data_IF_838343337628
#
_entry.id   IF_838343337628
#
_cell.length_a   1.000
_cell.length_b   1.000
_cell.length_c   1.000
_cell.angle_alpha   90.00
_cell.angle_beta   90.00
_cell.angle_gamma   90.00
#
_symmetry.space_group_name_H-M   'P 1'
#
loop_
_entity.id
_entity.type
_entity.pdbx_description
1 polymer ?
#
# COMPACT_ATOMS: atom_id res chain seq x y z
N UNK A 1 22.81 1.23 -11.13
CA UNK A 1 23.02 1.86 -9.86
C UNK A 1 21.64 1.65 -9.32
N UNK A 2 21.73 1.62 -7.49
CA UNK A 2 20.51 1.27 -6.58
C UNK A 2 19.66 2.16 -6.37
N UNK A 3 18.45 2.17 -6.62
CA UNK A 3 17.56 3.19 -6.08
C UNK A 3 17.32 3.78 -4.83
N UNK A 4 17.85 5.13 -4.28
CA UNK A 4 17.70 5.96 -2.81
C UNK A 4 16.45 6.35 -2.89
N UNK A 5 15.71 5.82 -1.73
CA UNK A 5 14.69 6.39 -1.04
C UNK A 5 14.29 7.58 -0.90
N UNK A 6 14.84 8.30 -1.15
CA UNK A 6 14.62 9.91 -1.51
C UNK A 6 13.37 10.20 -2.03
N UNK A 7 12.64 10.98 -2.00
CA UNK A 7 11.93 11.48 -2.85
C UNK A 7 10.27 10.55 -3.75
N UNK A 8 10.32 9.29 -2.89
CA UNK A 8 9.58 8.28 -2.78
C UNK A 8 8.46 8.82 -2.48
N UNK A 9 7.38 9.00 -3.01
CA UNK A 9 5.81 9.50 -2.94
C UNK A 9 4.74 8.23 -2.95
N UNK A 10 4.01 8.51 -1.34
CA UNK A 10 2.60 7.86 -1.56
C UNK A 10 1.43 8.81 -1.51
N UNK A 11 0.49 8.22 -2.76
CA UNK A 11 -0.30 8.73 -2.65
C UNK A 11 -1.89 8.16 -3.34
N UNK A 12 -3.27 8.41 -3.27
CA UNK A 12 -4.22 7.75 -3.01
C UNK A 12 -4.84 8.62 -3.99
N UNK A 13 -6.07 7.52 -4.56
CA UNK A 13 -7.35 8.05 -5.72
C UNK A 13 -8.37 7.49 -5.30
N UNK A 14 -9.25 8.18 -6.04
CA UNK A 14 -10.43 7.28 -6.36
C UNK A 14 -10.86 6.64 -6.98
N UNK A 15 -11.34 5.13 -6.87
CA UNK A 15 -11.37 4.27 -8.41
C UNK A 15 -12.45 4.53 -8.92
N UNK A 16 -12.34 4.11 -10.32
CA UNK A 16 -13.59 4.30 -10.94
C UNK A 16 -14.38 2.95 -11.17
N UNK A 17 -15.81 3.31 -12.11
CA UNK A 17 -16.09 1.76 -12.09
C UNK A 17 -15.55 0.48 -12.58
N UNK A 18 -16.01 -0.57 -11.93
CA UNK A 18 -15.66 -2.24 -11.88
C UNK A 18 -13.58 -2.25 -11.85
N UNK A 19 -13.22 -1.16 -10.46
CA UNK A 19 -12.32 -1.05 -10.24
C UNK A 19 -11.02 -0.99 -11.60
N UNK A 20 -11.28 0.24 -12.02
CA UNK A 20 -10.39 0.83 -12.80
C UNK A 20 -9.92 2.07 -11.78
N UNK A 21 -7.83 1.91 -12.45
CA UNK A 21 -7.26 2.89 -12.06
C UNK A 21 -8.09 4.36 -11.79
N UNK A 22 -7.89 4.64 -10.40
CA UNK A 22 -7.52 6.15 -10.21
C UNK A 22 -7.40 6.97 -11.44
N UNK A 23 -7.86 8.26 -12.01
CA UNK A 23 -7.52 9.43 -12.86
C UNK A 23 -6.56 10.08 -12.45
N UNK A 24 -6.96 10.60 -11.19
CA UNK A 24 -5.90 11.39 -10.15
C UNK A 24 -5.64 10.94 -9.16
N UNK A 25 -4.13 11.12 -8.43
CA UNK A 25 -3.64 10.49 -7.47
C UNK A 25 -3.26 12.56 -6.51
N UNK A 26 -3.89 11.70 -5.19
CA UNK A 26 -3.84 13.05 -4.07
C UNK A 26 -2.02 12.17 -3.58
N UNK A 27 -1.20 13.63 -3.13
CA UNK A 27 -0.35 13.08 -2.42
C UNK A 27 -0.43 13.35 -0.79
N UNK A 28 -0.27 12.18 -0.20
CA UNK A 28 -0.19 12.16 1.26
C UNK A 28 1.15 12.95 1.86
N UNK A 29 0.86 14.26 2.68
CA UNK A 29 2.64 14.33 2.53
C UNK A 29 2.78 14.06 4.11
N UNK A 30 4.10 14.13 4.26
CA UNK A 30 4.98 13.88 5.91
C UNK A 30 4.91 12.76 5.70
N UNK A 31 4.97 11.44 5.14
CA UNK A 31 4.94 10.25 5.36
C UNK A 31 6.25 9.81 5.78
N UNK A 32 7.08 9.27 6.61
CA UNK A 32 8.64 9.00 6.88
C UNK A 32 8.92 7.57 6.44
N UNK A 33 7.66 6.68 6.68
CA UNK A 33 8.45 5.64 5.88
C UNK A 33 6.82 4.61 5.59
N UNK A 34 7.72 3.58 4.63
CA UNK A 34 6.13 3.09 3.70
C UNK A 34 6.65 1.98 4.05
N UNK A 35 5.79 0.88 4.39
CA UNK A 35 6.11 -0.87 4.64
C UNK A 35 6.04 -1.56 3.39
N UNK A 36 5.93 -2.63 3.51
CA UNK A 36 6.68 -3.56 2.21
C UNK A 36 5.35 -3.75 1.55
N UNK A 37 5.05 -3.69 0.66
CA UNK A 37 3.40 -4.09 0.39
C UNK A 37 3.90 -4.79 -1.05
N UNK A 38 2.80 -5.96 -0.90
CA UNK A 38 3.28 -7.23 -2.09
C UNK A 38 3.47 -8.36 -1.02
N UNK A 39 3.47 -9.22 -0.90
CA UNK A 39 3.90 -10.45 -0.24
C UNK A 39 4.58 -12.13 -0.52
N UNK A 40 4.92 -12.48 0.27
CA UNK A 40 4.76 -14.12 0.07
C UNK A 40 3.82 -14.87 -0.39
N UNK A 41 3.70 -15.77 -1.52
CA UNK A 41 2.77 -16.50 -2.00
C UNK A 41 2.64 -17.97 -1.19
N UNK A 42 1.65 -18.05 -0.74
CA UNK A 42 1.10 -19.17 0.45
C UNK A 42 1.71 -20.38 -0.69
N UNK A 43 1.79 -21.36 -0.57
CA UNK A 43 1.88 -22.69 -0.88
C UNK A 43 1.05 -23.83 -0.14
N UNK A 44 0.17 -24.76 -1.02
CA UNK A 44 -0.42 -25.78 -0.17
C UNK A 44 0.49 -26.74 -0.97
N UNK A 45 0.81 -27.73 0.27
CA UNK A 45 1.11 -29.14 -0.52
C UNK A 45 -0.05 -29.95 -1.15
N UNK A 46 -0.09 -30.90 -2.44
CA UNK A 46 -0.66 -31.61 -3.62
C UNK A 46 0.06 -32.69 -3.46
N UNK A 47 1.25 -33.19 -2.36
CA UNK A 47 1.56 -35.05 -2.42
C UNK A 47 0.60 -35.71 -2.79
N UNK A 48 0.45 -36.87 -3.84
CA UNK A 48 -0.55 -38.02 -3.97
C UNK A 48 0.66 -39.02 -3.45
N UNK A 49 -0.29 -39.76 -3.36
CA UNK A 49 0.19 -41.55 -2.88
C UNK A 49 0.49 -41.72 -3.84
N UNK A 50 0.88 -41.48 -5.33
CA UNK A 50 0.94 -41.83 -6.63
C UNK A 50 2.94 -41.30 -6.49
N UNK A 51 3.11 -40.01 -5.89
CA UNK A 51 4.12 -39.39 -6.11
C UNK A 51 5.04 -39.53 -4.68
N UNK A 52 6.20 -40.65 -4.65
CA UNK A 52 6.80 -41.30 -3.70
C UNK A 52 7.79 -40.53 -3.12
N UNK A 53 8.15 -39.89 -4.66
CA UNK A 53 9.64 -39.88 -4.41
C UNK A 53 10.31 -38.06 -3.45
N UNK A 54 8.73 -37.18 -4.68
CA UNK A 54 9.10 -35.95 -4.46
C UNK A 54 7.36 -35.02 -3.88
N UNK A 55 7.77 -34.51 -3.12
CA UNK A 55 6.50 -33.14 -2.46
C UNK A 55 5.94 -32.49 -3.61
N UNK A 56 4.86 -32.48 -3.93
CA UNK A 56 4.43 -31.50 -4.78
C UNK A 56 3.68 -30.11 -4.22
N UNK A 57 3.76 -28.68 -4.29
CA UNK A 57 3.52 -27.95 -3.70
C UNK A 57 2.29 -27.03 -5.26
N UNK A 58 1.05 -26.65 -4.87
CA UNK A 58 0.36 -25.31 -5.37
C UNK A 58 0.49 -24.26 -5.01
N UNK A 59 0.41 -22.95 -5.95
CA UNK A 59 0.39 -21.86 -5.36
C UNK A 59 -0.92 -21.52 -4.82
N UNK A 60 -1.35 -20.64 -3.40
CA UNK A 60 -2.36 -20.31 -2.90
C UNK A 60 -2.55 -18.85 -3.23
N UNK A 61 -3.59 -18.22 -2.97
CA UNK A 61 -3.44 -17.30 -3.33
C UNK A 61 -2.53 -15.91 -2.59
N UNK A 62 -2.06 -15.14 -3.00
CA UNK A 62 -0.91 -14.05 -2.22
C UNK A 62 -1.26 -13.42 -1.17
N UNK A 63 -0.89 -13.37 -0.16
CA UNK A 63 -1.08 -12.49 1.03
C UNK A 63 -0.40 -11.39 1.05
N UNK A 64 -1.63 -11.12 0.83
CA UNK A 64 -1.34 -8.81 0.51
C UNK A 64 -0.80 -8.49 2.42
N UNK A 65 -1.14 -9.14 3.34
CA UNK A 65 -0.32 -8.95 4.85
C UNK A 65 -1.50 -8.21 4.96
N UNK A 66 -2.48 -8.23 5.31
CA UNK A 66 -4.11 -8.23 5.59
C UNK A 66 -3.79 -6.18 5.88
N UNK A 67 -3.95 -5.76 7.21
CA UNK A 67 -3.60 -4.61 7.69
C UNK A 67 -2.58 -4.35 7.36
N UNK A 68 -1.89 -3.27 6.95
CA UNK A 68 -0.57 -2.72 7.21
C UNK A 68 -0.76 -1.22 7.76
N UNK A 69 0.66 -0.48 7.54
CA UNK A 69 0.70 1.03 8.42
C UNK A 69 2.30 1.74 7.85
N UNK A 70 1.73 2.63 6.81
CA UNK A 70 2.27 4.06 6.95
C UNK A 70 2.62 4.85 7.73
N UNK A 71 3.94 5.30 8.33
CA UNK A 71 4.46 6.43 9.46
C UNK A 71 4.48 7.68 8.84
N UNK A 72 3.74 8.34 9.78
CA UNK A 72 4.40 9.69 9.14
C UNK A 72 4.30 10.87 10.01
N UNK A 73 4.86 11.65 9.48
CA UNK A 73 4.68 12.93 10.84
C UNK A 73 3.25 13.60 11.17
N UNK A 74 3.02 13.65 12.49
CA UNK A 74 1.93 14.21 12.86
C UNK A 74 1.39 15.61 12.35
N UNK A 75 0.89 15.94 11.38
CA UNK A 75 0.51 17.47 10.79
C UNK A 75 -0.71 17.71 10.43
N UNK A 76 -1.02 18.51 10.42
CA UNK A 76 -2.64 18.97 9.67
C UNK A 76 -2.83 19.03 8.60
N UNK A 77 -1.54 18.49 7.64
CA UNK A 77 -1.28 18.30 5.84
C UNK A 77 -1.50 16.78 6.36
N UNK A 78 -0.90 16.14 6.62
CA UNK A 78 -1.22 14.51 6.59
C UNK A 78 -2.81 14.07 7.29
N UNK A 79 -2.81 14.84 7.89
CA UNK A 79 -4.21 13.97 8.81
C UNK A 79 -5.40 14.34 7.66
N UNK A 80 -5.15 15.84 6.80
CA UNK A 80 -6.19 16.17 5.82
C UNK A 80 -6.34 15.59 5.01
N UNK A 81 -4.89 14.60 4.16
CA UNK A 81 -5.17 14.21 3.08
C UNK A 81 -5.50 12.52 3.77
N UNK A 82 -4.99 12.26 4.70
CA UNK A 82 -5.47 11.07 4.84
C UNK A 82 -6.88 10.47 5.39
N UNK A 83 -7.75 12.00 5.75
CA UNK A 83 -9.00 11.68 5.87
C UNK A 83 -9.84 11.48 4.50
N UNK A 84 -8.92 12.25 3.46
CA UNK A 84 -9.19 12.37 1.72
C UNK A 84 -9.17 10.71 1.46
N UNK A 85 -8.34 9.93 1.60
CA UNK A 85 -8.33 8.83 1.64
C UNK A 85 -9.21 7.92 2.01
N UNK A 86 -9.32 8.34 3.29
CA UNK A 86 -10.62 7.67 3.92
C UNK A 86 -12.30 7.46 3.65
N UNK A 87 -12.40 8.49 3.45
CA UNK A 87 -13.70 9.10 2.22
C UNK A 87 -13.69 8.23 1.18
N UNK A 88 -12.45 8.45 0.62
CA UNK A 88 -12.61 7.62 -1.11
C UNK A 88 -12.35 6.23 -0.70
N UNK A 89 -12.27 5.95 -0.13
CA UNK A 89 -12.18 4.35 0.63
C UNK A 89 -13.67 3.84 0.72
N UNK A 90 -14.31 5.01 1.50
CA UNK A 90 -16.12 4.60 1.55
C UNK A 90 -16.87 5.00 0.55
N UNK A 91 -16.37 5.25 -0.64
CA UNK A 91 -17.15 5.54 -1.62
C UNK A 91 -17.62 4.15 -2.74
N UNK A 92 -18.17 4.40 -3.68
CA UNK A 92 -18.69 3.02 -3.72
C UNK A 92 -18.34 2.61 -4.73
N UNK A 93 -16.90 2.62 -5.37
CA UNK A 93 -15.98 2.18 -6.15
C UNK A 93 -14.37 1.90 -5.39
N UNK A 94 -14.86 2.25 -4.13
CA UNK A 94 -13.63 2.55 -3.28
C UNK A 94 -12.09 3.30 -3.35
N UNK A 95 -11.25 3.20 -3.18
CA UNK A 95 -10.15 4.11 -3.36
C UNK A 95 -8.64 2.76 -3.60
N UNK A 96 -7.69 3.48 -4.15
CA UNK A 96 -6.62 2.83 -4.44
C UNK A 96 -5.15 4.14 -3.81
N UNK A 97 -4.05 2.91 -3.78
CA UNK A 97 -2.89 3.77 -3.05
C UNK A 97 -1.84 3.47 -3.99
N UNK A 98 -1.29 4.55 -4.32
CA UNK A 98 0.36 3.97 -5.03
C UNK A 98 1.82 4.78 -4.17
N UNK A 99 2.59 4.00 -4.27
CA UNK A 99 3.56 4.59 -4.34
C UNK A 99 4.55 4.95 -5.58
N UNK A 100 4.94 5.73 -5.78
CA UNK A 100 5.78 6.51 -7.19
C UNK A 100 6.90 6.67 -6.70
N UNK A 101 7.99 6.05 -7.48
CA UNK A 101 9.21 5.82 -6.86
C UNK A 101 10.11 6.62 -8.27
N UNK A 102 11.08 7.61 -8.20
CA UNK A 102 11.47 8.82 -8.77
C UNK A 102 12.72 7.90 -9.53
N UNK A 103 13.31 8.68 -10.88
CA UNK A 103 14.41 8.06 -11.56
C UNK A 103 15.62 7.57 -10.63
N UNK A 104 16.34 6.21 -10.76
CA UNK A 104 16.60 5.30 -12.19
C UNK A 104 15.09 4.96 -12.07
N UNK A 105 14.44 4.20 -11.54
CA UNK A 105 13.47 3.58 -11.32
C UNK A 105 12.08 3.90 -12.20
N UNK A 106 12.10 4.46 -12.07
CA UNK A 106 10.60 5.38 -12.73
C UNK A 106 9.31 4.71 -12.49
N UNK A 107 8.67 4.24 -11.72
CA UNK A 107 8.03 3.02 -11.56
C UNK A 107 6.45 3.51 -10.13
N UNK A 108 5.47 3.42 -11.09
CA UNK A 108 4.46 3.36 -9.69
C UNK A 108 4.26 1.90 -9.49
N UNK A 109 3.82 2.08 -8.66
CA UNK A 109 3.21 0.54 -8.00
C UNK A 109 1.91 0.55 -7.10
N UNK A 110 0.74 0.24 -7.64
CA UNK A 110 -0.98 0.85 -7.35
C UNK A 110 -1.18 -0.40 -7.28
N UNK A 111 -2.46 -0.01 -6.09
CA UNK A 111 -3.25 -1.40 -5.74
C UNK A 111 -4.32 -0.93 -4.89
N UNK A 112 -5.34 -1.29 -4.85
CA UNK A 112 -6.45 -1.32 -4.62
C UNK A 112 -6.56 -1.50 -2.69
N UNK A 113 -6.85 -0.10 -1.91
CA UNK A 113 -6.41 -0.02 -1.09
C UNK A 113 -7.91 0.61 0.08
N UNK A 114 -7.92 0.34 1.50
CA UNK A 114 -9.11 0.86 2.23
C UNK A 114 -8.33 1.59 3.43
N UNK A 115 -8.56 2.68 3.82
CA UNK A 115 -8.00 3.35 4.75
C UNK A 115 -8.85 3.24 6.19
N UNK A 116 -7.86 3.49 7.35
CA UNK A 116 -8.52 3.33 8.52
C UNK A 116 -8.73 4.51 9.02
N UNK A 117 -9.55 5.60 9.75
CA UNK A 117 -9.59 6.70 10.71
C UNK A 117 -8.36 6.51 11.43
N UNK A 118 -7.61 7.69 10.94
CA UNK A 118 -6.01 7.84 12.25
C UNK A 118 -6.84 7.68 13.71
N UNK A 119 -5.77 7.37 14.77
CA UNK A 119 -6.16 7.45 15.57
C UNK A 119 -4.97 8.36 16.22
N UNK A 120 -4.41 8.24 17.43
CA UNK A 120 -3.15 8.92 18.32
C UNK A 120 -1.79 7.82 18.57
N UNK A 121 -0.70 8.50 17.76
CA UNK A 121 0.64 7.78 17.74
C UNK A 121 1.64 7.62 18.86
N UNK A 122 0.76 8.39 19.89
CA UNK A 122 1.43 8.56 21.53
C UNK A 122 2.06 9.34 21.06
N UNK A 123 2.95 9.99 22.44
CA UNK A 123 3.70 10.82 22.62
C UNK A 123 4.71 11.12 23.85
N UNK A 124 5.70 11.51 23.22
CA UNK A 124 7.23 11.24 24.23
C UNK A 124 7.65 12.63 24.38
N UNK A 125 8.61 12.94 25.21
CA UNK A 125 9.03 14.58 26.23
C UNK A 125 10.38 14.52 24.74
N UNK A 126 10.42 15.67 24.29
CA UNK A 126 11.89 15.46 23.18
C UNK A 126 11.94 14.84 22.18
N UNK A 127 10.76 14.29 21.92
CA UNK A 127 9.90 13.46 20.01
C UNK A 127 9.41 14.35 19.36
N UNK A 128 9.55 14.34 18.18
CA UNK A 128 8.71 14.89 17.48
C UNK A 128 7.24 13.60 17.70
N UNK A 129 5.93 14.52 17.11
CA UNK A 129 5.12 13.98 16.99
C UNK A 129 4.67 12.82 15.67
N UNK A 130 4.37 11.56 16.24
CA UNK A 130 4.20 11.10 14.55
C UNK A 130 3.08 9.66 14.92
N UNK A 131 2.78 9.58 13.81
CA UNK A 131 1.33 8.82 13.88
C UNK A 131 1.47 7.87 12.62
N UNK A 132 0.65 6.46 12.93
CA UNK A 132 0.91 5.58 11.79
C UNK A 132 -0.93 5.76 11.31
N UNK A 133 -1.19 5.24 9.95
CA UNK A 133 -1.94 5.57 9.07
C UNK A 133 -2.21 4.25 8.74
N UNK A 134 -3.11 3.47 9.22
CA UNK A 134 -3.28 1.87 8.61
C UNK A 134 -4.21 1.75 7.95
N UNK A 135 -3.68 1.32 6.51
CA UNK A 135 -4.69 0.52 5.76
C UNK A 135 -4.65 -1.32 5.21
N UNK A 136 -5.75 -1.23 4.23
CA UNK A 136 -5.79 -2.45 3.87
C UNK A 136 -5.61 -2.87 2.66
N UNK A 137 -4.18 -3.75 2.19
CA UNK A 137 -4.15 -4.02 0.70
C UNK A 137 -5.51 -4.85 0.20
N UNK A 138 -6.61 -4.44 -0.84
CA UNK A 138 -7.48 -5.15 -0.83
C UNK A 138 -6.95 -6.14 -2.40
N UNK A 139 -6.12 -5.76 -2.96
CA UNK A 139 -5.90 -6.71 -4.02
C UNK A 139 -4.54 -6.70 -4.59
N UNK A 140 -4.29 -7.33 -5.57
CA UNK A 140 -2.53 -7.21 -6.45
C UNK A 140 -2.12 -6.35 -6.55
N UNK A 141 -0.78 -5.69 -5.79
CA UNK A 141 -0.29 -4.11 -6.79
C UNK A 141 0.77 -4.94 -8.00
N UNK A 142 -0.20 -3.49 -8.74
CA UNK A 142 0.34 -3.45 -10.34
C UNK A 142 1.38 -2.19 -10.76
N UNK A 143 2.25 -2.80 -11.62
CA UNK A 143 3.60 -1.75 -11.77
C UNK A 143 3.18 -1.52 -12.82
N UNK A 144 3.48 0.37 -13.01
CA UNK A 144 3.69 0.57 -13.95
C UNK A 144 4.72 2.02 -14.28
N UNK A 145 4.71 2.13 -15.14
CA UNK A 145 5.81 3.45 -15.45
C UNK A 145 5.38 4.68 -14.81
N UNK A 146 6.40 5.43 -14.33
CA UNK A 146 5.33 6.74 -14.00
C UNK A 146 5.66 7.53 -14.85
N UNK A 147 4.35 8.60 -15.06
CA UNK A 147 4.06 9.32 -15.92
C UNK A 147 3.10 8.50 -16.95
N UNK A 148 2.63 7.62 -16.89
CA UNK A 148 1.80 6.38 -17.44
C UNK A 148 0.56 7.15 -17.17
#
# INVERSE_FOLDING_TARGET
MAQITAGIKFKYGSMGASGTKPSEWTEIPDVTEIPEIGGDVDTIESTTLDNMEYKTYISALKDTGGAISVSAMDTPEFRTAWAGFVTAAKGENGAAACIEIPAPLNKRIWFPASAVSLGFGGAQVNSALTISGYFTVLGEPKEEALGA
#
